data_IF_805414435972
#
_entry.id   IF_805414435972
#
_cell.length_a   1.000
_cell.length_b   1.000
_cell.length_c   1.000
_cell.angle_alpha   90.00
_cell.angle_beta   90.00
_cell.angle_gamma   90.00
#
_symmetry.space_group_name_H-M   'P 1'
#
loop_
_entity.id
_entity.type
_entity.pdbx_description
1 polymer ?
#
# COMPACT_ATOMS: atom_id res chain seq x y z
N UNK A 1 -17.03 -2.47 -7.14
CA UNK A 1 -15.71 -3.03 -7.33
C UNK A 1 -15.01 -3.97 -7.96
N UNK A 2 -15.25 -4.41 -9.33
CA UNK A 2 -14.54 -4.59 -10.36
C UNK A 2 -13.40 -3.65 -11.04
N UNK A 3 -14.65 -2.34 -11.36
CA UNK A 3 -13.70 -0.96 -11.53
C UNK A 3 -12.39 -0.68 -10.97
N UNK A 4 -12.67 -0.68 -9.69
CA UNK A 4 -11.61 -0.25 -8.70
C UNK A 4 -10.56 -1.22 -8.68
N UNK A 5 -10.94 -2.07 -8.55
CA UNK A 5 -9.70 -3.29 -8.65
C UNK A 5 -9.31 -3.68 -10.20
N UNK A 6 -9.80 -3.09 -11.12
CA UNK A 6 -8.78 -3.28 -12.35
C UNK A 6 -7.66 -1.39 -12.30
N UNK A 7 -8.69 -0.50 -11.48
CA UNK A 7 -7.71 0.20 -11.54
C UNK A 7 -6.51 0.79 -10.90
N UNK A 8 -7.07 -0.14 -9.47
CA UNK A 8 -5.72 -0.81 -9.02
C UNK A 8 -4.41 -1.30 -9.67
N UNK A 9 -4.56 -2.35 -10.21
CA UNK A 9 -3.63 -3.37 -11.19
C UNK A 9 -3.15 -2.54 -11.53
N UNK A 10 -4.10 -1.43 -12.78
CA UNK A 10 -3.30 -1.00 -13.67
C UNK A 10 -2.09 0.68 -13.04
N UNK A 11 -2.33 0.51 -11.51
CA UNK A 11 -2.28 1.99 -11.04
C UNK A 11 -0.63 0.56 -10.43
N UNK A 12 -0.58 -0.79 -10.03
CA UNK A 12 0.56 -0.85 -9.42
C UNK A 12 1.50 -1.22 -10.98
N UNK A 13 0.89 -1.99 -11.91
CA UNK A 13 1.45 -2.12 -13.02
C UNK A 13 2.48 -1.02 -13.22
N UNK A 14 1.74 -0.06 -13.78
CA UNK A 14 2.43 1.45 -13.62
C UNK A 14 3.88 2.09 -13.08
N UNK A 15 3.43 1.84 -11.84
CA UNK A 15 4.21 1.87 -10.78
C UNK A 15 5.19 0.79 -10.75
N UNK A 16 5.19 0.02 -11.13
CA UNK A 16 6.38 -1.23 -11.51
C UNK A 16 7.21 -0.52 -12.28
N UNK A 17 6.47 -0.01 -13.70
CA UNK A 17 7.26 -0.12 -14.87
C UNK A 17 7.95 1.18 -14.72
N UNK A 18 7.75 2.50 -14.41
CA UNK A 18 8.15 3.93 -14.41
C UNK A 18 8.99 3.71 -13.29
N UNK A 19 8.74 3.24 -11.79
CA UNK A 19 9.84 3.59 -10.91
C UNK A 19 10.95 2.21 -11.22
N UNK A 20 11.88 2.60 -11.70
CA UNK A 20 13.36 2.09 -12.03
C UNK A 20 14.24 2.23 -10.61
N UNK A 21 14.58 3.33 -9.86
CA UNK A 21 15.09 3.41 -8.56
C UNK A 21 15.55 1.87 -8.17
N UNK A 22 17.00 1.97 -8.29
CA UNK A 22 17.48 1.02 -7.17
C UNK A 22 17.42 1.14 -6.22
N UNK A 23 16.75 2.38 -4.91
CA UNK A 23 16.51 2.50 -4.02
C UNK A 23 15.03 1.78 -3.51
N UNK A 24 14.22 2.09 -4.57
CA UNK A 24 12.54 0.92 -4.44
C UNK A 24 12.76 -0.42 -4.60
N UNK A 25 13.78 -0.83 -5.24
CA UNK A 25 14.20 -2.61 -5.40
C UNK A 25 13.16 -3.40 -4.84
N UNK A 26 13.67 -3.55 -3.69
CA UNK A 26 12.98 -4.24 -2.63
C UNK A 26 11.54 -4.14 -2.38
N UNK A 27 10.60 -2.55 -3.00
CA UNK A 27 9.62 -2.44 -2.62
C UNK A 27 8.89 -2.98 -4.09
N UNK A 28 9.36 -3.03 -5.15
CA UNK A 28 8.87 -3.13 -6.38
C UNK A 28 9.37 -4.83 -6.14
N UNK A 29 9.37 -5.61 -5.49
CA UNK A 29 9.43 -6.49 -5.43
C UNK A 29 8.06 -7.20 -4.77
N UNK A 30 7.67 -6.27 -3.61
CA UNK A 30 6.48 -6.41 -3.01
C UNK A 30 5.19 -6.18 -4.13
N UNK A 31 5.55 -5.23 -5.06
CA UNK A 31 4.53 -4.53 -5.87
C UNK A 31 4.02 -5.86 -6.59
N UNK A 32 5.40 -6.58 -7.16
CA UNK A 32 5.02 -7.72 -7.97
C UNK A 32 3.89 -8.75 -7.21
N UNK A 33 4.50 -8.92 -5.94
CA UNK A 33 3.78 -9.60 -5.40
C UNK A 33 1.99 -9.38 -5.33
N UNK A 34 2.20 -8.02 -4.87
CA UNK A 34 0.30 -7.50 -4.86
C UNK A 34 -0.35 -7.48 -6.19
N UNK A 35 0.35 -7.41 -7.60
CA UNK A 35 0.04 -7.53 -8.70
C UNK A 35 -0.83 -9.20 -8.92
N UNK A 36 0.17 -9.75 -8.56
CA UNK A 36 -0.16 -11.25 -8.37
C UNK A 36 -1.74 -11.69 -7.44
N UNK A 37 -1.54 -10.85 -6.12
CA UNK A 37 -2.60 -11.27 -5.24
C UNK A 37 -3.67 -10.56 -5.72
N UNK A 38 -3.70 -9.64 -6.44
CA UNK A 38 -4.90 -8.67 -7.02
C UNK A 38 -5.43 -9.87 -8.21
N UNK A 39 -4.66 -10.24 -9.22
CA UNK A 39 -5.12 -11.18 -10.09
C UNK A 39 -5.65 -12.73 -9.86
N UNK A 40 -5.00 -12.60 -8.69
CA UNK A 40 -6.05 -14.13 -7.88
C UNK A 40 -7.40 -14.03 -6.70
N UNK A 41 -7.73 -13.01 -6.97
CA UNK A 41 -9.26 -12.13 -6.70
C UNK A 41 -9.03 -12.98 -5.06
N UNK A 42 -7.38 -12.44 -4.48
CA UNK A 42 -7.43 -12.06 -2.70
C UNK A 42 -8.37 -10.83 -2.36
N UNK A 43 -8.14 -11.22 -1.36
CA UNK A 43 -9.29 -10.02 -0.44
C UNK A 43 -8.11 -8.57 -0.60
N UNK A 44 -9.40 -7.56 -1.47
CA UNK A 44 -8.83 -6.67 -1.79
C UNK A 44 -8.67 -5.59 -0.69
N UNK A 45 -9.51 -5.76 0.38
CA UNK A 45 -8.97 -4.87 1.60
C UNK A 45 -7.69 -5.01 2.35
N UNK A 46 -7.25 -6.65 2.30
CA UNK A 46 -6.18 -7.21 2.64
C UNK A 46 -5.16 -6.46 1.86
N UNK A 47 -4.98 -6.30 0.49
CA UNK A 47 -4.09 -6.02 -0.50
C UNK A 47 -3.91 -4.85 -0.27
N UNK A 48 -5.17 -3.79 -0.18
CA UNK A 48 -4.96 -2.57 0.04
C UNK A 48 -4.16 -2.00 1.18
N UNK A 49 -4.43 -2.38 2.55
CA UNK A 49 -3.90 -2.38 4.13
C UNK A 49 -2.42 -2.91 3.15
N UNK A 50 -1.92 -4.40 2.56
CA UNK A 50 -0.60 -3.94 2.27
C UNK A 50 -0.01 -3.01 2.01
N UNK A 51 -0.81 -2.40 0.67
CA UNK A 51 0.00 -1.66 -0.06
C UNK A 51 0.14 -0.37 0.58
N UNK A 52 -0.22 -0.05 1.72
CA UNK A 52 -0.67 1.06 2.25
C UNK A 52 0.84 0.95 3.24
N UNK A 53 0.78 -0.21 3.61
CA UNK A 53 1.74 -0.14 4.81
C UNK A 53 3.16 -0.51 4.03
N UNK A 54 3.42 -0.92 2.65
CA UNK A 54 4.43 -0.94 1.75
C UNK A 54 5.02 0.27 1.53
N UNK A 55 3.85 1.26 0.93
CA UNK A 55 3.95 2.71 0.68
C UNK A 55 4.52 3.36 1.41
N UNK A 56 3.93 3.24 2.67
CA UNK A 56 4.54 3.95 4.30
C UNK A 56 5.90 3.47 4.45
N UNK A 57 6.32 2.28 4.18
CA UNK A 57 7.83 1.67 4.59
C UNK A 57 8.50 2.07 3.56
N UNK A 58 8.82 2.12 1.83
CA UNK A 58 9.08 2.26 0.18
C UNK A 58 10.47 3.13 0.98
N UNK A 59 9.89 4.24 1.83
CA UNK A 59 11.35 5.50 2.17
C UNK A 59 11.48 5.89 3.42
N UNK A 60 12.06 5.00 4.61
CA UNK A 60 12.17 5.52 5.90
C UNK A 60 13.05 6.38 5.83
N UNK A 61 13.41 7.13 5.16
CA UNK A 61 14.05 8.26 5.17
C UNK A 61 13.64 9.61 5.03
N UNK A 62 12.39 9.39 5.00
CA UNK A 62 11.26 10.17 4.83
C UNK A 62 11.06 10.67 6.15
N UNK A 63 10.53 11.84 6.21
CA UNK A 63 9.84 12.04 7.48
C UNK A 63 7.80 11.50 7.42
N UNK A 64 7.57 10.99 8.12
CA UNK A 64 6.26 10.94 8.24
C UNK A 64 5.36 11.75 7.33
N UNK A 65 5.28 13.10 7.43
CA UNK A 65 4.62 14.11 7.15
C UNK A 65 5.18 14.28 5.29
N UNK A 66 6.01 13.66 5.09
CA UNK A 66 6.08 14.39 3.83
C UNK A 66 6.24 12.47 3.21
N UNK A 67 6.09 11.48 3.50
CA UNK A 67 6.60 9.96 3.36
C UNK A 67 5.92 9.65 2.16
N UNK A 68 4.75 10.33 2.26
CA UNK A 68 3.89 9.74 0.65
C UNK A 68 4.35 10.74 -0.16
N UNK A 69 4.59 12.45 -0.21
CA UNK A 69 4.69 13.27 -1.17
C UNK A 69 6.25 13.27 -1.79
N UNK A 70 7.01 12.29 -0.77
CA UNK A 70 8.48 12.88 -1.34
C UNK A 70 8.65 11.11 -2.24
N UNK A 71 7.60 10.45 -2.06
CA UNK A 71 7.39 9.40 -3.06
C UNK A 71 7.63 9.41 -4.66
N UNK A 72 8.30 9.07 -5.92
CA UNK A 72 7.77 8.84 -6.98
C UNK A 72 6.08 8.94 -7.09
N UNK A 73 5.47 9.83 -8.09
CA UNK A 73 4.03 10.03 -8.54
C UNK A 73 3.40 9.16 -8.59
N UNK A 74 4.00 7.70 -9.34
CA UNK A 74 3.03 6.35 -9.18
C UNK A 74 2.89 6.08 -7.96
N UNK A 75 4.01 6.08 -6.98
CA UNK A 75 3.73 5.07 -5.71
C UNK A 75 2.70 6.17 -4.51
N UNK A 76 2.77 7.39 -5.24
CA UNK A 76 1.57 8.55 -4.60
C UNK A 76 0.46 8.20 -5.25
N UNK A 77 0.26 8.35 -6.34
CA UNK A 77 -0.56 7.82 -6.52
C UNK A 77 -1.64 6.93 -6.14
N UNK A 78 -1.19 5.62 -6.44
CA UNK A 78 -1.23 4.66 -5.84
C UNK A 78 -2.12 4.40 -3.92
N UNK A 79 -1.29 5.31 -3.38
CA UNK A 79 -1.48 6.04 -2.11
C UNK A 79 -3.16 6.44 -1.84
N UNK A 80 -3.01 7.66 -2.93
CA UNK A 80 -4.54 8.52 -3.33
C UNK A 80 -5.46 7.67 -3.23
N UNK A 81 -5.06 6.84 -4.02
CA UNK A 81 -6.45 6.04 -4.48
C UNK A 81 -6.68 4.86 -3.50
N UNK A 82 -5.61 4.55 -2.80
CA UNK A 82 -6.66 3.31 -2.00
C UNK A 82 -6.54 3.86 -0.65
N UNK A 83 -6.26 5.47 0.03
CA UNK A 83 -6.97 5.65 1.21
C UNK A 83 -8.14 6.32 1.60
N UNK A 84 -8.73 6.66 0.69
CA UNK A 84 -10.33 7.26 0.85
C UNK A 84 -11.25 5.88 0.58
N UNK A 85 -10.92 4.76 0.12
CA UNK A 85 -11.59 3.46 -0.41
C UNK A 85 -11.41 2.72 1.43
N UNK A 86 -9.98 2.55 1.77
CA UNK A 86 -9.99 2.47 3.01
C UNK A 86 -10.20 2.92 4.08
N UNK A 87 -10.31 4.27 4.31
CA UNK A 87 -11.68 5.14 4.95
C UNK A 87 -12.91 4.91 4.95
N UNK A 88 -13.58 4.42 3.75
CA UNK A 88 -14.51 3.90 3.57
C UNK A 88 -15.20 2.76 4.17
N UNK A 89 -14.37 1.50 4.49
CA UNK A 89 -14.18 0.72 5.00
C UNK A 89 -14.34 0.45 6.32
N UNK A 90 -15.22 0.29 7.32
CA UNK A 90 -15.60 0.16 8.28
C UNK A 90 -14.06 0.21 9.30
N UNK A 91 -14.19 0.67 10.40
CA UNK A 91 -13.13 0.84 11.28
C UNK A 91 -12.69 -0.55 11.68
N UNK A 92 -13.82 -1.29 12.12
CA UNK A 92 -13.99 -2.62 12.68
C UNK A 92 -13.66 -3.53 11.34
N UNK A 93 -13.62 -3.40 10.28
CA UNK A 93 -13.22 -4.87 9.03
C UNK A 93 -11.68 -4.24 9.68
N UNK A 94 -11.38 -3.04 9.68
CA UNK A 94 -9.86 -3.19 9.52
C UNK A 94 -8.88 -3.41 10.58
N UNK A 95 -9.51 -3.54 11.84
CA UNK A 95 -9.21 -3.64 13.24
C UNK A 95 -9.09 -5.19 13.02
N UNK A 96 -9.62 -5.63 12.15
CA UNK A 96 -10.00 -7.70 12.65
C UNK A 96 -8.64 -7.64 11.33
N UNK A 97 -8.26 -7.33 10.48
CA UNK A 97 -7.11 -7.01 9.60
C UNK A 97 -5.82 -6.77 10.38
N UNK A 98 -5.99 -5.79 11.22
CA UNK A 98 -4.96 -5.43 11.89
C UNK A 98 -4.16 -6.47 13.08
N UNK A 99 -5.25 -7.19 13.77
CA UNK A 99 -5.12 -8.16 14.88
C UNK A 99 -4.48 -9.51 14.56
N UNK A 100 -4.72 -9.48 13.02
CA UNK A 100 -4.39 -10.90 12.35
C UNK A 100 -2.92 -11.20 11.69
N UNK A 101 -2.62 -9.65 11.33
CA UNK A 101 -1.35 -9.91 11.46
C UNK A 101 -0.34 -8.66 11.23
N UNK A 102 0.03 -8.23 12.27
CA UNK A 102 1.16 -7.05 12.38
C UNK A 102 2.60 -7.76 11.72
N UNK A 103 2.60 -6.67 10.67
CA UNK A 103 4.01 -6.09 10.36
C UNK A 103 4.27 -5.52 11.32
N UNK A 104 5.42 -6.08 12.09
CA UNK A 104 5.83 -4.58 13.26
C UNK A 104 7.08 -4.06 12.21
N UNK A 105 6.22 -2.74 12.03
CA UNK A 105 7.35 -1.42 11.98
C UNK A 105 8.22 -1.74 12.98
N UNK A 106 9.55 -1.66 11.83
CA UNK A 106 11.14 -2.12 12.85
C UNK A 106 11.23 -1.19 14.09
N UNK A 107 10.62 -0.23 14.21
CA UNK A 107 10.51 0.48 15.05
C UNK A 107 9.09 0.92 16.01
N UNK A 108 8.31 -0.37 16.98
CA UNK A 108 7.75 -0.35 17.94
C UNK A 108 6.83 0.84 17.93
N UNK A 109 6.12 1.26 16.70
CA UNK A 109 5.28 2.71 17.37
C UNK A 109 3.86 2.49 16.65
N UNK A 110 2.82 1.84 17.20
CA UNK A 110 1.29 1.81 17.16
C UNK A 110 0.68 3.34 16.84
N UNK A 111 0.77 3.54 15.54
CA UNK A 111 -0.44 4.81 15.44
C UNK A 111 -1.54 4.17 15.61
N UNK A 112 -2.24 5.24 16.74
CA UNK A 112 -3.86 5.13 17.26
C UNK A 112 -4.48 6.03 16.26
N UNK A 113 -5.44 5.21 15.60
CA UNK A 113 -6.78 6.12 14.83
C UNK A 113 -7.77 6.30 15.70
N UNK A 114 -8.13 7.82 16.11
CA UNK A 114 -9.08 8.12 16.74
C UNK A 114 -10.27 8.40 15.91
#
# INVERSE_FOLDING_TARGET
MEEQHQELIKLVDTAYKEVTDAKFAEFRKSLLEFSKQLNNNEDYIKIMLGLRTALLQADLSLSIKTRISGLPTEYSDIYNFIEPQLKKVDSKVIDNYSHQGFIPLKFGSTIKYF
#
